data_IF_233282259986
#
_entry.id   IF_233282259986
#
_cell.length_a   1.000
_cell.length_b   1.000
_cell.length_c   1.000
_cell.angle_alpha   90.00
_cell.angle_beta   90.00
_cell.angle_gamma   90.00
#
_symmetry.space_group_name_H-M   'P 1'
#
loop_
_entity.id
_entity.type
_entity.pdbx_description
1 polymer ?
#
# COMPACT_ATOMS: atom_id res chain seq x y z
N UNK A 1 -24.30 24.70 -0.44
CA UNK A 1 -22.68 24.34 -0.50
C UNK A 1 -22.23 23.74 -1.41
N UNK A 2 -21.43 24.07 -2.15
CA UNK A 2 -20.74 23.29 -3.11
C UNK A 2 -19.27 22.52 -2.68
N UNK A 3 -19.51 21.28 -2.24
CA UNK A 3 -18.20 21.27 -1.61
C UNK A 3 -16.98 20.88 -3.31
N UNK A 4 -16.38 21.67 -3.31
CA UNK A 4 -15.65 21.68 -4.78
C UNK A 4 -14.33 20.36 -4.39
N UNK A 5 -14.17 19.26 -5.31
CA UNK A 5 -13.41 18.48 -4.86
C UNK A 5 -12.14 18.84 -4.63
N UNK A 6 -11.02 18.00 -3.58
CA UNK A 6 -9.83 18.64 -3.70
C UNK A 6 -9.15 18.82 -5.01
N UNK A 7 -7.88 19.93 -4.86
CA UNK A 7 -7.38 19.16 -6.36
C UNK A 7 -6.31 18.43 -6.39
N UNK A 8 -5.69 17.61 -7.33
CA UNK A 8 -4.71 16.65 -7.06
C UNK A 8 -3.53 16.97 -6.24
N UNK A 9 -3.18 18.21 -6.69
CA UNK A 9 -2.14 18.49 -5.62
C UNK A 9 -2.41 18.09 -4.08
N UNK A 10 -3.75 18.64 -3.30
CA UNK A 10 -3.99 18.61 -2.57
C UNK A 10 -4.38 17.18 -1.41
N UNK A 11 -4.79 16.49 -2.76
CA UNK A 11 -4.53 14.88 -2.65
C UNK A 11 -3.77 14.14 -2.32
N UNK A 12 -2.32 14.75 -3.25
CA UNK A 12 -1.04 14.08 -3.29
C UNK A 12 -0.41 14.65 -1.81
N UNK A 13 -0.52 15.87 -1.21
CA UNK A 13 0.13 16.46 -0.01
C UNK A 13 -0.21 15.60 1.17
N UNK A 14 -2.04 15.44 1.04
CA UNK A 14 -2.57 15.00 1.92
C UNK A 14 -1.69 13.40 1.95
N UNK A 15 -1.86 12.27 1.07
CA UNK A 15 -1.42 11.09 0.94
C UNK A 15 0.45 11.10 1.23
N UNK A 16 1.08 12.46 0.98
CA UNK A 16 2.75 12.48 1.62
C UNK A 16 2.25 12.55 3.01
N UNK A 17 1.91 13.15 4.01
CA UNK A 17 1.92 13.65 5.64
C UNK A 17 1.02 11.98 5.60
N UNK A 18 -0.07 11.55 5.24
CA UNK A 18 -0.45 10.59 5.98
C UNK A 18 0.72 8.97 5.72
N UNK A 19 1.63 9.31 4.42
CA UNK A 19 2.40 8.21 4.43
C UNK A 19 3.63 8.73 5.53
N UNK A 20 4.28 9.82 5.76
CA UNK A 20 5.31 10.05 6.68
C UNK A 20 4.78 9.86 8.04
N UNK A 21 3.46 10.01 8.28
CA UNK A 21 3.05 9.40 9.80
C UNK A 21 3.04 8.28 10.02
N UNK A 22 2.69 7.25 8.98
CA UNK A 22 2.46 6.00 9.08
C UNK A 22 4.54 5.14 9.20
N UNK A 23 5.43 5.64 8.55
CA UNK A 23 6.72 5.78 8.35
C UNK A 23 6.86 5.88 9.90
N UNK A 24 6.73 6.76 10.55
CA UNK A 24 7.07 7.33 11.94
C UNK A 24 6.80 6.04 12.60
N UNK A 25 5.42 5.73 12.63
CA UNK A 25 4.80 4.76 13.40
C UNK A 25 5.18 3.35 13.33
N UNK A 26 5.85 2.80 12.08
CA UNK A 26 6.81 1.57 11.85
C UNK A 26 8.34 1.61 12.48
N UNK A 27 8.87 3.28 12.60
CA UNK A 27 9.86 3.21 13.20
C UNK A 27 9.93 3.06 14.63
N UNK A 28 9.26 4.06 15.04
CA UNK A 28 8.45 3.27 16.78
C UNK A 28 8.25 1.86 16.98
N UNK A 29 7.54 1.74 16.13
CA UNK A 29 7.17 -0.26 16.10
C UNK A 29 8.21 -0.71 16.58
N UNK A 30 9.20 -0.59 15.67
CA UNK A 30 10.71 -1.06 15.42
C UNK A 30 11.62 -1.19 16.25
N UNK A 31 11.29 -0.01 16.94
CA UNK A 31 12.28 0.21 18.15
C UNK A 31 11.70 -0.10 19.79
N UNK A 32 10.33 -0.50 20.02
CA UNK A 32 9.63 -1.21 21.20
C UNK A 32 9.56 -2.53 20.98
N UNK A 33 9.46 -3.17 19.80
CA UNK A 33 9.30 -4.46 19.67
C UNK A 33 10.43 -5.28 19.39
N UNK A 34 10.50 -6.54 19.92
CA UNK A 34 11.30 -7.47 19.74
C UNK A 34 11.02 -8.03 18.10
N UNK A 35 12.40 -8.40 17.66
CA UNK A 35 12.16 -8.67 15.94
C UNK A 35 11.28 -9.69 15.94
N UNK A 36 10.97 -10.96 16.73
CA UNK A 36 10.09 -11.95 16.13
C UNK A 36 8.70 -11.45 16.59
N UNK A 37 8.08 -10.28 17.32
CA UNK A 37 6.65 -9.79 17.50
C UNK A 37 6.91 -8.58 16.41
N UNK A 38 8.08 -7.75 16.03
CA UNK A 38 7.93 -7.05 14.99
C UNK A 38 7.42 -7.65 13.55
N UNK A 39 8.52 -8.67 13.40
CA UNK A 39 8.10 -9.60 12.24
C UNK A 39 6.65 -9.68 12.28
N UNK A 40 5.59 -10.58 13.31
CA UNK A 40 4.43 -11.08 13.12
C UNK A 40 3.87 -10.04 12.74
N UNK A 41 3.95 -8.85 13.42
CA UNK A 41 2.67 -7.30 12.97
C UNK A 41 3.58 -7.11 11.84
N UNK A 42 4.51 -7.03 11.39
CA UNK A 42 4.40 -6.57 9.87
C UNK A 42 3.99 -7.21 9.11
N UNK A 43 3.87 -8.84 9.44
CA UNK A 43 2.79 -9.61 8.34
C UNK A 43 1.51 -9.32 8.74
N UNK A 44 1.13 -9.43 9.64
CA UNK A 44 -0.54 -8.67 9.73
C UNK A 44 -0.21 -7.42 9.33
N UNK A 45 0.20 -5.99 9.33
CA UNK A 45 0.07 -5.22 8.36
C UNK A 45 0.20 -5.43 6.39
N UNK A 46 0.29 -6.04 6.18
CA UNK A 46 1.01 -6.66 5.12
C UNK A 46 -0.58 -7.11 4.59
N UNK A 47 -1.02 -7.84 5.11
CA UNK A 47 -1.98 -8.91 4.73
C UNK A 47 -3.43 -7.69 4.77
N UNK A 48 -3.43 -6.97 6.06
CA UNK A 48 -4.24 -6.12 5.77
C UNK A 48 -4.16 -4.59 4.86
N UNK A 49 -3.03 -4.51 4.62
CA UNK A 49 -2.52 -3.58 3.43
C UNK A 49 -2.92 -4.30 2.09
N UNK A 50 -3.23 -5.56 1.82
CA UNK A 50 -3.19 -5.92 0.65
C UNK A 50 -4.79 -6.13 0.35
N UNK A 51 -5.62 -6.26 1.43
CA UNK A 51 -6.79 -6.51 0.95
C UNK A 51 -7.26 -5.56 0.95
N UNK A 52 -6.90 -4.35 1.38
CA UNK A 52 -7.43 -2.77 0.89
C UNK A 52 -6.96 -2.05 0.00
N UNK A 53 -5.98 -2.88 -0.78
CA UNK A 53 -5.34 -2.32 -2.29
C UNK A 53 -6.30 -2.73 -3.06
N UNK A 54 -6.71 -4.78 -3.00
CA UNK A 54 -7.11 -5.18 -3.53
C UNK A 54 -8.80 -4.98 -3.84
N UNK A 55 -9.33 -4.28 -3.17
CA UNK A 55 -10.72 -3.60 -2.57
C UNK A 55 -10.66 -2.36 -3.35
N UNK A 56 -9.71 -1.49 -3.02
CA UNK A 56 -9.47 -0.17 -3.74
C UNK A 56 -9.56 -0.54 -5.48
N UNK A 57 -8.17 -1.58 -6.04
CA UNK A 57 -8.37 -1.67 -7.15
C UNK A 57 -9.39 -2.24 -8.32
N UNK A 58 -10.51 -3.47 -7.25
CA UNK A 58 -11.58 -3.95 -7.62
C UNK A 58 -12.60 -2.53 -7.93
N UNK A 59 -12.51 -1.33 -7.18
CA UNK A 59 -13.54 -0.02 -7.45
C UNK A 59 -13.07 0.13 -8.36
N UNK A 60 -11.66 0.52 -9.12
CA UNK A 60 -11.18 1.37 -10.03
C UNK A 60 -11.04 0.34 -11.12
N UNK A 61 -11.06 -0.71 -11.33
CA UNK A 61 -11.45 -0.75 -12.27
C UNK A 61 -12.82 -1.06 -12.47
N UNK A 62 -13.49 -1.39 -11.80
CA UNK A 62 -15.30 -0.96 -11.98
C UNK A 62 -15.40 0.60 -12.80
N UNK A 63 -15.18 1.41 -11.83
CA UNK A 63 -15.12 2.31 -12.57
C UNK A 63 -14.42 2.81 -14.03
N UNK A 64 -13.55 2.45 -13.98
CA UNK A 64 -12.47 2.15 -15.38
C UNK A 64 -13.77 1.57 -16.71
N UNK A 65 -14.17 0.42 -15.83
CA UNK A 65 -14.89 0.05 -17.18
C UNK A 65 -16.22 0.57 -18.05
N UNK A 66 -17.05 1.45 -16.60
CA UNK A 66 -18.12 1.79 -16.88
C UNK A 66 -17.62 3.65 -17.73
N UNK A 67 -16.59 3.35 -17.97
CA UNK A 67 -16.34 4.92 -18.62
C UNK A 67 -15.84 4.74 -19.86
N UNK A 68 -15.89 5.81 -20.83
CA UNK A 68 -14.96 5.64 -22.03
C UNK A 68 -13.33 6.17 -21.50
N UNK A 69 -12.35 5.13 -21.04
CA UNK A 69 -11.32 5.40 -20.12
C UNK A 69 -10.08 5.65 -21.21
N UNK A 70 -9.30 6.77 -21.42
CA UNK A 70 -8.02 7.09 -21.48
C UNK A 70 -7.19 5.74 -21.66
N UNK A 71 -6.54 4.82 -22.69
CA UNK A 71 -5.65 3.56 -22.93
C UNK A 71 -4.39 4.06 -21.96
N UNK A 72 -3.91 5.29 -21.56
CA UNK A 72 -2.97 6.16 -20.49
C UNK A 72 -3.52 5.93 -19.28
N UNK A 73 -4.63 5.72 -18.86
CA UNK A 73 -5.18 5.92 -17.33
C UNK A 73 -4.92 4.49 -17.26
N UNK A 74 -5.18 3.54 -17.76
CA UNK A 74 -5.37 1.89 -17.57
C UNK A 74 -4.13 1.62 -17.53
N UNK A 75 -3.36 2.09 -18.60
CA UNK A 75 -1.85 1.41 -18.61
C UNK A 75 -1.32 1.79 -17.09
N UNK A 76 -1.65 3.22 -16.36
CA UNK A 76 -1.34 3.92 -14.96
C UNK A 76 -1.64 3.02 -14.18
N UNK A 77 -3.31 2.85 -13.71
CA UNK A 77 -3.66 1.40 -13.01
C UNK A 77 -3.08 0.79 -12.97
N UNK A 78 -2.61 -0.31 -14.01
CA UNK A 78 -1.95 -1.67 -14.41
C UNK A 78 -0.52 -1.37 -13.59
N UNK A 79 0.06 -0.34 -14.10
CA UNK A 79 1.59 -0.12 -13.17
C UNK A 79 1.78 -0.30 -11.90
N UNK A 80 0.59 0.57 -11.63
CA UNK A 80 0.05 1.08 -10.24
C UNK A 80 -0.02 -0.58 -8.94
N UNK A 81 -0.36 -1.69 -9.85
CA UNK A 81 -1.13 -2.44 -9.53
C UNK A 81 0.30 -3.76 -9.34
N UNK A 82 1.17 -3.45 -10.27
CA UNK A 82 2.28 -4.24 -10.64
C UNK A 82 3.31 -3.66 -9.90
N UNK A 83 3.76 -2.42 -9.20
CA UNK A 83 4.62 -1.80 -8.31
C UNK A 83 4.07 -2.50 -6.67
N UNK A 84 2.32 -2.44 -6.62
CA UNK A 84 2.36 -3.30 -5.43
C UNK A 84 2.66 -4.66 -5.29
N UNK A 85 2.33 -5.32 -6.29
CA UNK A 85 2.52 -6.90 -6.23
C UNK A 85 4.33 -7.12 -5.97
N UNK A 86 5.18 -6.20 -6.54
CA UNK A 86 6.00 -6.57 -6.70
C UNK A 86 6.85 -6.28 -5.31
N UNK A 87 6.30 -5.20 -4.31
CA UNK A 87 6.80 -4.99 -3.08
C UNK A 87 6.18 -5.90 -2.03
N UNK A 88 5.08 -6.54 -2.37
CA UNK A 88 4.50 -7.24 -1.25
C UNK A 88 4.98 -8.61 -1.79
N UNK A 89 5.90 -9.02 -2.78
CA UNK A 89 6.86 -10.05 -3.11
C UNK A 89 8.05 -9.78 -2.25
N UNK A 90 8.35 -8.68 -2.20
CA UNK A 90 10.05 -8.53 -1.66
C UNK A 90 9.80 -8.51 0.16
N UNK A 91 8.65 -8.23 0.12
CA UNK A 91 8.07 -8.53 1.58
C UNK A 91 8.26 -9.77 2.05
N UNK A 92 7.38 -10.58 1.51
CA UNK A 92 7.62 -12.10 1.65
C UNK A 92 8.52 -12.54 1.25
N UNK A 93 9.80 -12.49 0.89
CA UNK A 93 11.39 -12.87 1.04
C UNK A 93 11.62 -12.47 1.94
N UNK A 94 11.54 -11.22 2.68
CA UNK A 94 12.33 -10.47 3.78
C UNK A 94 11.65 -11.51 4.91
N UNK A 95 10.35 -11.76 5.04
CA UNK A 95 9.62 -12.42 6.15
C UNK A 95 10.02 -13.79 6.33
N UNK A 96 10.33 -14.42 4.76
CA UNK A 96 10.98 -15.68 4.97
C UNK A 96 12.70 -16.01 5.30
N UNK A 97 13.35 -15.01 4.49
CA UNK A 97 14.63 -15.24 4.59
C UNK A 97 15.08 -14.73 6.39
N UNK A 98 13.87 -13.81 7.19
CA UNK A 98 14.45 -13.71 8.46
C UNK A 98 13.78 -15.06 9.46
N UNK A 99 13.00 -15.63 8.66
CA UNK A 99 12.75 -17.29 9.44
C UNK A 99 13.50 -18.37 9.62
N UNK A 100 14.30 -18.49 8.31
CA UNK A 100 15.02 -19.50 8.32
C UNK A 100 16.32 -19.31 8.73
N UNK A 101 16.84 -18.03 9.39
CA UNK A 101 17.90 -17.94 10.02
C UNK A 101 18.01 -18.30 11.76
N UNK A 102 16.99 -19.01 12.03
CA UNK A 102 16.83 -19.91 13.19
C UNK A 102 17.06 -21.41 12.89
N UNK A 103 17.77 -21.77 12.55
CA UNK A 103 17.67 -23.36 12.06
C UNK A 103 19.54 -23.48 12.25
#
# INVERSE_FOLDING_TARGET
>A
MTHSAPSALEELVSLAKDYDAKRRQLDDLAHDLAFDLLLRHLLVFSERATDRFRAAQQVLFDHLSKTEVDPEAMEAARTLCRCFDEILLLFHKLADHTSGVTS
#
